data_IF_988707864122
#
_entry.id   IF_988707864122
#
_cell.length_a   1.000
_cell.length_b   1.000
_cell.length_c   1.000
_cell.angle_alpha   90.00
_cell.angle_beta   90.00
_cell.angle_gamma   90.00
#
_symmetry.space_group_name_H-M   'P 1'
#
loop_
_entity.id
_entity.type
_entity.pdbx_description
1 polymer ?
#
# COMPACT_ATOMS: atom_id res chain seq x y z
N UNK A 1 19.27 -7.17 -6.24
CA UNK A 1 18.21 -6.24 -5.17
C UNK A 1 17.37 -5.64 -6.27
N UNK A 2 17.17 -5.10 -7.16
CA UNK A 2 16.21 -4.37 -8.05
C UNK A 2 14.86 -5.22 -7.91
N UNK A 3 15.09 -6.33 -8.55
CA UNK A 3 13.88 -7.01 -8.67
C UNK A 3 13.07 -7.99 -7.53
N UNK A 4 13.58 -7.77 -6.70
CA UNK A 4 13.38 -8.02 -5.56
C UNK A 4 12.29 -7.58 -4.63
N UNK A 5 12.62 -5.78 -4.56
CA UNK A 5 12.19 -4.55 -4.72
C UNK A 5 10.80 -4.55 -5.73
N UNK A 6 10.81 -4.77 -6.59
CA UNK A 6 10.02 -4.86 -7.69
C UNK A 6 8.80 -5.76 -7.57
N UNK A 7 9.25 -6.79 -6.83
CA UNK A 7 8.05 -7.83 -6.72
C UNK A 7 7.19 -7.71 -5.26
N UNK A 8 8.31 -6.89 -4.66
CA UNK A 8 7.65 -6.29 -3.45
C UNK A 8 6.37 -5.16 -3.99
N UNK A 9 7.28 -4.32 -4.34
CA UNK A 9 6.63 -2.98 -4.74
C UNK A 9 4.51 -3.40 -5.57
N UNK A 10 5.05 -4.62 -6.12
CA UNK A 10 3.68 -5.49 -7.14
C UNK A 10 2.95 -6.25 -5.54
N UNK A 11 3.32 -6.76 -4.96
CA UNK A 11 2.57 -7.09 -3.90
C UNK A 11 1.80 -6.27 -3.20
N UNK A 12 2.51 -5.24 -2.70
CA UNK A 12 1.73 -3.80 -1.77
C UNK A 12 1.25 -3.18 -2.26
N UNK A 13 1.18 -3.17 -3.58
CA UNK A 13 -0.08 -2.41 -4.48
C UNK A 13 -1.22 -3.21 -4.77
N UNK A 14 -0.54 -4.49 -4.36
CA UNK A 14 -2.47 -5.65 -4.94
C UNK A 14 -2.87 -5.39 -3.83
N UNK A 15 -1.99 -5.32 -2.40
CA UNK A 15 -2.94 -4.95 -0.92
C UNK A 15 -3.59 -3.80 -0.78
N UNK A 16 -2.88 -2.73 -1.02
CA UNK A 16 -3.49 -1.71 -1.49
C UNK A 16 -4.38 -1.52 -2.18
N UNK A 17 -4.66 -1.89 -3.55
CA UNK A 17 -5.90 -2.44 -3.87
C UNK A 17 -6.85 -2.58 -3.32
N UNK A 18 -6.91 -4.59 -2.62
CA UNK A 18 -7.86 -4.84 -2.29
C UNK A 18 -8.51 -4.15 -1.03
N UNK A 19 -7.55 -3.57 0.33
CA UNK A 19 -7.80 -2.27 1.18
C UNK A 19 -8.87 -1.52 0.45
N UNK A 20 -8.70 -0.93 -0.27
CA UNK A 20 -9.16 0.43 -1.09
C UNK A 20 -10.63 -0.41 -1.81
N UNK A 21 -10.65 -1.37 -2.00
CA UNK A 21 -11.78 -1.70 -2.61
C UNK A 21 -12.83 -2.60 -1.67
N UNK A 22 -12.22 -2.86 -0.39
CA UNK A 22 -12.95 -3.30 1.29
C UNK A 22 -13.65 -1.84 1.58
N UNK A 23 -12.59 -1.18 2.06
CA UNK A 23 -13.10 0.20 2.51
C UNK A 23 -14.34 0.80 1.76
N UNK A 24 -14.42 0.57 0.20
CA UNK A 24 -15.22 1.78 -0.65
C UNK A 24 -16.68 0.74 -0.51
N UNK A 25 -16.48 -0.58 -0.26
CA UNK A 25 -17.58 -1.76 -0.55
C UNK A 25 -18.45 -1.67 1.25
N UNK A 26 -17.15 -1.04 2.42
CA UNK A 26 -17.93 -1.09 3.31
C UNK A 26 -18.94 0.44 3.81
N UNK A 27 -20.64 -0.44 3.94
CA UNK A 27 -21.52 0.52 4.52
C UNK A 27 -21.52 0.69 6.02
N UNK A 28 -21.66 1.48 6.86
CA UNK A 28 -21.26 2.30 8.39
C UNK A 28 -22.02 1.15 8.92
N UNK A 29 -22.80 -0.32 8.43
CA UNK A 29 -22.74 -1.32 9.52
C UNK A 29 -21.93 -2.18 9.71
N UNK A 30 -21.21 -2.55 9.12
CA UNK A 30 -20.04 -3.67 9.28
C UNK A 30 -18.70 -3.10 10.19
N UNK A 31 -18.65 -2.44 9.60
CA UNK A 31 -17.25 -1.97 10.91
C UNK A 31 -17.14 -0.58 11.46
N UNK A 32 -17.23 -1.13 13.06
CA UNK A 32 -16.72 -0.02 13.81
C UNK A 32 -16.52 1.52 13.61
N UNK A 33 -16.48 2.75 13.96
CA UNK A 33 -15.62 4.03 13.16
C UNK A 33 -14.27 3.88 13.71
N UNK A 34 -13.41 2.87 14.68
CA UNK A 34 -12.60 2.63 15.22
C UNK A 34 -11.56 1.95 14.28
N UNK A 35 -12.54 0.78 13.94
CA UNK A 35 -11.95 -0.25 12.40
C UNK A 35 -11.78 0.16 11.75
N UNK A 36 -12.59 1.51 10.86
CA UNK A 36 -12.41 2.13 10.23
C UNK A 36 -11.18 2.80 9.82
N UNK A 37 -11.08 3.68 10.88
CA UNK A 37 -10.10 4.59 10.96
C UNK A 37 -8.45 3.92 11.04
N UNK A 38 -8.44 2.71 11.62
CA UNK A 38 -7.11 1.75 11.99
C UNK A 38 -7.22 1.65 10.22
N UNK A 39 -7.79 0.76 9.21
CA UNK A 39 -8.10 0.35 8.31
C UNK A 39 -7.46 1.93 7.32
N UNK A 40 -8.21 2.57 7.19
CA UNK A 40 -7.37 4.13 6.55
C UNK A 40 -6.15 4.35 7.19
N UNK A 41 -5.61 4.26 8.36
CA UNK A 41 -4.08 4.51 8.35
C UNK A 41 -3.53 3.27 8.35
N UNK A 42 -4.17 2.36 8.16
CA UNK A 42 -2.85 1.14 7.56
C UNK A 42 -2.80 1.62 6.08
N UNK A 43 -3.90 1.73 5.56
CA UNK A 43 -3.71 2.38 3.85
C UNK A 43 -2.85 3.50 3.45
N UNK A 44 -2.99 4.55 4.24
CA UNK A 44 -2.04 5.68 4.37
C UNK A 44 -0.27 4.99 4.86
N UNK A 45 0.02 4.28 5.83
CA UNK A 45 1.22 3.97 6.26
C UNK A 45 1.70 3.23 4.72
N UNK A 46 0.88 1.92 4.08
CA UNK A 46 1.75 1.34 3.11
C UNK A 46 1.60 1.80 2.08
N UNK A 47 0.96 3.08 2.08
CA UNK A 47 0.84 3.97 0.51
C UNK A 47 2.17 4.72 0.57
N UNK A 48 2.40 5.63 1.89
CA UNK A 48 3.72 6.10 2.05
C UNK A 48 5.09 4.93 1.66
N UNK A 49 5.06 3.86 2.13
CA UNK A 49 6.10 2.86 2.03
C UNK A 49 6.13 2.29 0.80
N UNK A 50 5.30 2.85 -0.11
CA UNK A 50 4.94 2.05 -1.37
C UNK A 50 5.72 3.76 -2.40
N UNK A 51 5.91 4.81 -2.12
CA UNK A 51 6.35 5.49 -2.28
C UNK A 51 8.18 5.66 -2.47
N UNK A 52 8.59 5.14 -1.10
CA UNK A 52 9.62 5.28 -0.60
C UNK A 52 10.65 4.03 -1.79
N UNK A 53 9.49 2.87 -1.57
CA UNK A 53 10.09 1.67 -2.43
C UNK A 53 10.15 1.96 -4.19
N UNK A 54 9.37 2.91 -5.08
CA UNK A 54 9.58 3.26 -5.60
C UNK A 54 11.18 4.19 -6.18
N UNK A 55 10.92 5.53 -5.28
CA UNK A 55 12.05 5.67 -5.19
C UNK A 55 13.67 5.22 -5.24
N UNK A 56 13.68 3.92 -4.23
CA UNK A 56 15.14 3.45 -3.99
C UNK A 56 14.96 2.51 -5.25
N UNK A 57 14.37 2.11 -6.15
CA UNK A 57 13.89 1.45 -7.24
C UNK A 57 14.57 2.67 -8.69
N UNK A 58 14.11 3.27 -8.24
CA UNK A 58 14.45 4.21 -9.29
C UNK A 58 16.18 4.72 -9.07
N UNK A 59 16.63 5.37 -7.72
CA UNK A 59 18.06 5.48 -7.50
C UNK A 59 18.69 4.53 -7.82
N UNK A 60 18.38 3.28 -7.50
CA UNK A 60 19.07 1.83 -7.89
C UNK A 60 19.59 1.39 -9.51
N UNK A 61 18.30 1.97 -10.37
CA UNK A 61 18.21 1.83 -11.64
C UNK A 61 19.17 2.95 -12.30
N UNK A 62 19.25 3.85 -11.71
CA UNK A 62 20.14 5.09 -12.20
C UNK A 62 21.41 4.90 -11.64
N UNK A 63 21.50 5.10 -10.27
CA UNK A 63 23.50 4.38 -10.06
C UNK A 63 24.04 3.49 -10.85
N UNK A 64 23.92 2.44 -11.78
CA UNK A 64 23.69 1.41 -12.88
C UNK A 64 24.49 2.00 -14.65
#
# INVERSE_FOLDING_TARGET
MIKKLEKELKSLNAKLSKLSKFLAKQNKKTLSANQRELLKEQKQAMGKYAKILKLRIKDLKEAK
#
